data_IF_061241126989
#
_entry.id   IF_061241126989
#
_cell.length_a   1.000
_cell.length_b   1.000
_cell.length_c   1.000
_cell.angle_alpha   90.00
_cell.angle_beta   90.00
_cell.angle_gamma   90.00
#
_symmetry.space_group_name_H-M   'P 1'
#
loop_
_entity.id
_entity.type
_entity.pdbx_description
1 polymer ?
#
# COMPACT_ATOMS: atom_id res chain seq x y z
N UNK A 1 -3.89 20.85 8.94
CA UNK A 1 -5.13 20.73 8.42
C UNK A 1 -6.33 20.48 9.48
N UNK A 2 -6.25 20.06 10.51
CA UNK A 2 -7.02 19.14 11.61
C UNK A 2 -8.21 20.50 11.82
N UNK A 3 -6.90 21.63 12.49
CA UNK A 3 -7.56 22.90 12.60
C UNK A 3 -7.99 24.49 11.86
N UNK A 4 -8.41 23.43 10.63
CA UNK A 4 -9.23 24.27 9.78
C UNK A 4 -10.22 24.05 9.62
N UNK A 5 -11.01 23.09 10.22
CA UNK A 5 -12.29 22.63 10.79
C UNK A 5 -12.37 22.29 12.06
N UNK A 6 -13.66 23.24 12.24
CA UNK A 6 -13.95 23.54 13.30
C UNK A 6 -14.49 21.84 14.39
N UNK A 7 -14.99 21.32 13.71
CA UNK A 7 -15.51 19.62 14.30
C UNK A 7 -14.29 19.36 14.90
N UNK A 8 -13.36 19.16 13.84
CA UNK A 8 -12.08 18.30 13.96
C UNK A 8 -10.60 19.75 14.98
N UNK A 9 -11.06 20.59 15.51
CA UNK A 9 -10.73 21.70 16.43
C UNK A 9 -11.06 21.00 17.57
N UNK A 10 -12.20 20.53 17.88
CA UNK A 10 -12.89 20.53 19.46
C UNK A 10 -12.99 18.76 19.28
N UNK A 11 -12.68 17.76 18.59
CA UNK A 11 -12.09 16.51 18.71
C UNK A 11 -10.94 16.12 18.76
N UNK A 12 -9.87 17.04 18.39
CA UNK A 12 -8.20 16.48 18.51
C UNK A 12 -7.83 17.70 19.30
N UNK A 13 -8.38 18.58 19.66
CA UNK A 13 -7.26 19.93 20.44
C UNK A 13 -8.70 20.14 22.08
N UNK A 14 -7.38 20.14 22.83
CA UNK A 14 -7.84 20.67 24.00
C UNK A 14 -8.41 22.41 24.13
N UNK A 15 -9.12 22.66 24.63
CA UNK A 15 -9.60 24.34 25.23
C UNK A 15 -8.18 25.14 24.51
N UNK A 16 -8.74 26.04 23.58
CA UNK A 16 -7.74 27.25 22.97
C UNK A 16 -6.40 26.58 22.05
N UNK A 17 -7.22 25.54 21.60
CA UNK A 17 -5.94 24.51 20.76
C UNK A 17 -4.51 23.84 21.08
N UNK A 18 -5.00 23.46 22.47
CA UNK A 18 -3.33 22.85 22.98
C UNK A 18 -3.58 21.02 22.52
N UNK A 19 -2.52 20.72 22.10
CA UNK A 19 -2.61 19.31 22.27
C UNK A 19 -2.37 18.86 23.34
N UNK A 20 -2.97 17.59 23.37
CA UNK A 20 -3.46 16.47 24.01
C UNK A 20 -1.56 15.68 24.33
N UNK A 21 -1.30 15.39 25.73
CA UNK A 21 0.31 15.25 26.10
C UNK A 21 -0.02 13.68 26.22
N UNK A 22 1.11 12.84 26.38
CA UNK A 22 1.49 11.40 26.62
C UNK A 22 0.50 11.14 28.18
N UNK A 23 -0.05 10.32 28.52
CA UNK A 23 -0.51 9.69 29.52
C UNK A 23 -1.47 10.56 29.87
N UNK A 24 -2.20 11.67 28.88
CA UNK A 24 -3.81 12.19 29.38
C UNK A 24 -4.57 11.44 28.61
N UNK A 25 -6.04 11.92 29.43
CA UNK A 25 -7.44 10.97 28.68
C UNK A 25 -7.44 11.68 27.65
N UNK A 26 -7.88 10.62 26.09
CA UNK A 26 -8.38 11.49 25.19
C UNK A 26 -9.53 10.72 24.98
N UNK A 27 -10.89 11.29 24.90
CA UNK A 27 -12.01 11.07 25.10
C UNK A 27 -12.93 11.23 23.52
N UNK A 28 -13.39 10.65 22.80
CA UNK A 28 -14.01 10.25 21.86
C UNK A 28 -15.82 9.94 21.76
N UNK A 29 -16.66 10.56 22.72
CA UNK A 29 -18.11 10.15 22.91
C UNK A 29 -18.88 10.02 21.62
N UNK A 30 -19.25 11.07 20.90
CA UNK A 30 -19.86 11.15 19.53
C UNK A 30 -18.96 10.03 18.82
N UNK A 31 -17.85 9.39 18.41
CA UNK A 31 -17.01 8.44 18.39
C UNK A 31 -18.12 6.82 18.70
N UNK A 32 -17.87 7.19 19.97
CA UNK A 32 -18.86 5.91 20.93
C UNK A 32 -20.44 5.79 20.44
N UNK A 33 -20.71 6.89 20.35
CA UNK A 33 -22.51 6.68 20.02
C UNK A 33 -22.26 6.55 18.50
N UNK A 34 -21.72 6.95 17.61
CA UNK A 34 -21.53 6.02 16.16
C UNK A 34 -21.34 4.47 16.27
N UNK A 35 -20.65 4.45 17.10
CA UNK A 35 -19.91 2.90 16.92
C UNK A 35 -21.01 2.24 17.76
N UNK A 36 -21.97 2.48 18.53
CA UNK A 36 -22.95 1.94 18.98
C UNK A 36 -24.19 2.34 17.93
N UNK A 37 -24.26 2.71 17.29
CA UNK A 37 -25.28 2.78 16.46
C UNK A 37 -25.12 1.90 15.44
N UNK A 38 -23.66 1.22 14.80
CA UNK A 38 -23.42 0.61 13.85
C UNK A 38 -23.67 -1.02 14.76
N UNK A 39 -22.89 -1.15 15.66
CA UNK A 39 -23.36 -2.57 16.73
C UNK A 39 -24.51 -3.13 16.89
N UNK A 40 -25.51 -1.85 17.20
CA UNK A 40 -26.94 -1.76 17.22
C UNK A 40 -27.68 -2.53 15.64
N UNK A 41 -26.99 -2.20 14.85
CA UNK A 41 -28.07 -1.49 13.36
C UNK A 41 -27.23 -2.01 12.31
N UNK A 42 -25.99 -2.84 12.74
CA UNK A 42 -24.94 -3.26 11.73
C UNK A 42 -24.79 -1.75 10.65
N UNK A 43 -24.78 -2.34 9.31
CA UNK A 43 -25.02 -1.38 8.60
C UNK A 43 -25.70 0.21 8.13
N UNK A 44 -26.79 -0.12 8.62
CA UNK A 44 -27.95 0.91 8.97
C UNK A 44 -27.61 1.96 9.60
N UNK A 45 -26.73 1.60 10.66
CA UNK A 45 -26.31 2.23 11.80
C UNK A 45 -25.39 3.64 11.41
N UNK A 46 -24.47 2.99 9.77
CA UNK A 46 -23.63 4.25 9.51
C UNK A 46 -24.82 4.90 7.99
N UNK A 47 -24.78 4.01 7.28
CA UNK A 47 -24.85 4.47 5.79
C UNK A 47 -26.67 5.08 5.94
N UNK A 48 -27.71 4.99 7.21
CA UNK A 48 -28.80 5.83 7.03
C UNK A 48 -29.02 6.27 8.04
N UNK A 49 -30.03 6.61 8.75
CA UNK A 49 -30.35 7.51 10.07
C UNK A 49 -29.75 8.56 9.96
N UNK A 50 -29.03 8.11 11.79
CA UNK A 50 -28.98 9.87 12.33
C UNK A 50 -27.33 9.94 11.78
N UNK A 51 -26.16 8.72 11.76
CA UNK A 51 -25.08 8.75 11.22
C UNK A 51 -25.22 9.61 9.91
N UNK A 52 -26.06 8.57 8.82
CA UNK A 52 -25.88 9.39 7.53
C UNK A 52 -26.85 10.89 7.64
N UNK A 53 -27.71 11.03 8.47
CA UNK A 53 -28.21 12.87 8.76
C UNK A 53 -27.11 13.62 8.89
N UNK A 54 -25.87 13.33 9.82
CA UNK A 54 -24.74 14.07 10.16
C UNK A 54 -23.88 13.88 9.05
N UNK A 55 -23.52 13.22 8.44
CA UNK A 55 -22.58 13.23 6.93
C UNK A 55 -23.18 14.02 6.18
N UNK A 56 -24.62 14.30 5.90
CA UNK A 56 -25.16 15.08 5.41
C UNK A 56 -24.98 16.67 5.54
N UNK A 57 -25.35 16.91 7.16
CA UNK A 57 -25.37 18.63 7.18
C UNK A 57 -23.82 18.72 7.26
N UNK A 58 -22.27 17.64 7.06
CA UNK A 58 -20.86 18.04 7.11
C UNK A 58 -20.97 18.65 5.52
N UNK A 59 -21.55 17.50 4.38
CA UNK A 59 -21.25 17.83 2.71
C UNK A 59 -22.03 19.33 2.52
N UNK A 60 -23.07 19.65 3.51
CA UNK A 60 -23.50 20.98 3.18
C UNK A 60 -22.94 21.93 4.10
N UNK A 61 -22.04 21.98 4.81
CA UNK A 61 -21.20 22.63 5.86
C UNK A 61 -19.43 23.18 4.86
N UNK A 62 -19.34 21.91 4.44
CA UNK A 62 -18.14 21.90 3.77
C UNK A 62 -18.00 22.12 2.08
N UNK A 63 -18.72 22.33 1.60
CA UNK A 63 -19.46 21.83 0.21
C UNK A 63 -18.98 20.40 -0.81
N UNK A 64 -19.73 19.46 0.20
CA UNK A 64 -19.00 18.49 -0.05
C UNK A 64 -19.89 17.53 -1.22
N UNK A 65 -19.27 16.45 -2.05
CA UNK A 65 -20.32 15.78 -3.18
C UNK A 65 -21.13 14.73 -2.52
N UNK A 66 -20.83 13.88 -1.84
CA UNK A 66 -21.74 13.15 -0.92
C UNK A 66 -23.04 13.15 -1.07
N UNK A 67 -23.93 12.65 -1.56
CA UNK A 67 -25.00 12.15 -1.38
C UNK A 67 -25.86 11.41 -0.73
N UNK A 68 -26.88 11.48 -0.18
CA UNK A 68 -27.90 10.59 0.30
C UNK A 68 -27.93 9.01 -0.37
N UNK A 69 -28.26 9.41 -1.86
CA UNK A 69 -28.45 7.97 -2.50
C UNK A 69 -26.69 7.32 -2.78
N UNK A 70 -26.00 8.33 -2.90
CA UNK A 70 -24.33 7.51 -2.56
C UNK A 70 -24.02 6.34 -1.32
N UNK A 71 -24.34 7.26 -0.06
CA UNK A 71 -24.37 6.55 1.04
C UNK A 71 -25.53 4.87 1.05
N UNK A 72 -26.47 5.08 0.11
CA UNK A 72 -27.69 4.56 0.51
C UNK A 72 -27.05 2.82 -0.43
N UNK A 73 -26.63 3.45 -1.91
CA UNK A 73 -26.33 2.81 -3.29
C UNK A 73 -24.35 1.84 -2.74
N UNK A 74 -23.99 2.60 -1.81
CA UNK A 74 -22.24 1.94 -1.38
C UNK A 74 -22.70 0.69 -1.05
N UNK A 75 -21.87 -0.51 -1.49
CA UNK A 75 -21.84 -1.75 -1.32
C UNK A 75 -20.45 -2.06 -1.31
N UNK A 76 -20.09 -2.99 0.15
CA UNK A 76 -18.79 -3.51 -0.12
C UNK A 76 -18.63 -4.99 -1.32
N UNK A 77 -17.30 -4.85 -2.33
CA UNK A 77 -17.40 -5.98 -3.23
C UNK A 77 -16.41 -6.70 -2.91
N UNK A 78 -16.73 -7.98 -2.75
CA UNK A 78 -15.68 -9.07 -2.81
C UNK A 78 -15.29 -9.77 -3.84
N UNK A 79 -13.98 -9.65 -4.15
CA UNK A 79 -13.20 -9.89 -5.28
C UNK A 79 -12.28 -11.08 -4.98
N UNK A 80 -12.21 -11.90 -6.05
CA UNK A 80 -11.12 -13.10 -5.78
C UNK A 80 -9.67 -12.07 -5.35
N UNK A 81 -8.51 -12.89 -4.86
CA UNK A 81 -7.33 -12.07 -5.07
C UNK A 81 -6.49 -12.36 -6.26
N UNK A 82 -5.54 -11.73 -6.37
CA UNK A 82 -4.23 -12.13 -7.53
C UNK A 82 -3.39 -12.73 -7.01
N UNK A 83 -3.13 -13.73 -7.66
CA UNK A 83 -2.36 -14.75 -6.75
C UNK A 83 -1.32 -15.50 -7.87
N UNK A 84 0.32 -15.91 -7.67
CA UNK A 84 1.11 -16.28 -8.86
C UNK A 84 1.78 -17.01 -7.82
N UNK A 85 2.60 -17.89 -8.60
CA UNK A 85 3.82 -18.63 -8.37
C UNK A 85 4.92 -18.10 -8.28
N UNK A 86 5.81 -17.96 -7.09
CA UNK A 86 6.87 -17.94 -6.88
C UNK A 86 8.10 -19.31 -6.38
N UNK A 87 8.74 -19.36 -7.20
CA UNK A 87 9.43 -20.87 -6.71
C UNK A 87 7.98 -21.60 -6.35
N UNK A 88 8.24 -22.65 -5.38
CA UNK A 88 7.26 -23.70 -4.58
C UNK A 88 6.34 -23.26 -3.61
N UNK A 89 5.54 -21.59 -3.63
CA UNK A 89 4.95 -21.15 -3.11
C UNK A 89 3.80 -20.39 -3.68
N UNK A 90 2.50 -20.09 -3.22
CA UNK A 90 1.54 -19.32 -3.88
C UNK A 90 1.82 -18.17 -3.10
N UNK A 91 1.81 -16.80 -3.97
CA UNK A 91 1.60 -15.63 -3.27
C UNK A 91 0.60 -15.01 -3.96
N UNK A 92 -0.72 -14.81 -2.75
CA UNK A 92 -1.52 -13.81 -2.81
C UNK A 92 -1.99 -12.68 -2.58
N UNK A 93 -2.76 -11.32 -3.23
CA UNK A 93 -2.91 -10.06 -2.75
C UNK A 93 -4.36 -9.79 -3.25
N UNK A 94 -4.16 -8.25 -2.70
CA UNK A 94 -5.58 -7.94 -3.49
C UNK A 94 -4.96 -7.38 -4.91
N UNK A 95 -6.65 -7.62 -5.66
CA UNK A 95 -7.09 -7.53 -6.97
C UNK A 95 -7.13 -5.78 -7.08
N UNK A 96 -7.25 -5.78 -8.37
CA UNK A 96 -7.85 -4.46 -8.89
C UNK A 96 -9.32 -3.87 -8.35
N UNK A 97 -9.46 -2.88 -7.66
CA UNK A 97 -8.55 -1.38 -7.59
C UNK A 97 -7.71 -1.00 -7.13
N UNK A 98 -6.77 -2.53 -6.33
CA UNK A 98 -5.33 -1.94 -5.53
C UNK A 98 -4.49 -2.39 -7.28
N UNK A 99 -3.46 -1.57 -7.37
CA UNK A 99 -2.55 -2.22 -8.15
C UNK A 99 -1.34 -3.01 -7.08
N UNK A 100 -1.36 -2.77 -6.12
CA UNK A 100 -0.73 -3.56 -5.10
C UNK A 100 -0.19 -5.20 -5.67
N UNK A 101 -1.42 -6.20 -5.65
CA UNK A 101 -1.09 -7.64 -5.62
C UNK A 101 -0.95 -8.13 -7.28
N UNK A 102 -1.42 -7.16 -8.51
CA UNK A 102 -0.98 -7.11 -9.61
C UNK A 102 0.54 -6.97 -9.84
N UNK A 103 1.31 -5.80 -9.13
CA UNK A 103 2.76 -5.71 -9.52
C UNK A 103 3.71 -6.38 -8.76
N UNK A 104 2.92 -7.16 -7.26
CA UNK A 104 3.47 -7.64 -6.38
C UNK A 104 4.52 -9.09 -7.00
N UNK A 105 3.31 -9.79 -7.87
CA UNK A 105 2.93 -10.77 -8.25
C UNK A 105 4.11 -10.74 -9.83
N UNK A 106 3.59 -9.50 -10.77
CA UNK A 106 4.86 -9.29 -11.87
C UNK A 106 6.43 -9.18 -11.29
N UNK A 107 6.46 -8.62 -10.28
CA UNK A 107 7.90 -8.28 -9.61
C UNK A 107 8.20 -9.58 -9.25
N UNK A 108 7.60 -10.41 -8.77
CA UNK A 108 8.06 -11.52 -8.00
C UNK A 108 8.43 -12.89 -9.54
N UNK A 109 7.41 -12.66 -10.68
CA UNK A 109 8.09 -13.08 -11.97
C UNK A 109 9.32 -12.54 -12.70
N UNK A 110 9.19 -11.30 -12.24
CA UNK A 110 10.73 -11.12 -12.86
C UNK A 110 11.65 -11.81 -12.26
N UNK A 111 11.26 -11.13 -10.71
CA UNK A 111 12.91 -11.90 -10.10
C UNK A 111 13.23 -13.39 -10.09
N UNK A 112 12.13 -13.77 -10.19
CA UNK A 112 11.93 -15.61 -9.91
C UNK A 112 13.21 -16.37 -11.06
N UNK A 113 13.72 -15.51 -12.32
CA UNK A 113 14.63 -15.89 -13.05
C UNK A 113 16.10 -15.71 -12.85
N UNK A 114 16.06 -15.02 -11.40
CA UNK A 114 17.57 -14.80 -10.94
C UNK A 114 18.02 -15.67 -9.61
N UNK A 115 19.27 -16.29 -9.16
CA UNK A 115 19.32 -16.97 -8.62
C UNK A 115 20.28 -15.32 -7.05
N UNK A 116 18.50 -14.93 -7.07
CA UNK A 116 19.21 -13.56 -5.38
C UNK A 116 20.00 -14.36 -4.46
N UNK A 117 19.66 -15.76 -4.09
CA UNK A 117 20.11 -15.75 -2.55
C UNK A 117 21.63 -15.91 -2.98
N UNK A 118 22.08 -16.47 -3.95
CA UNK A 118 23.67 -16.49 -4.07
C UNK A 118 24.14 -15.01 -4.74
N UNK A 119 23.35 -14.23 -5.14
CA UNK A 119 23.88 -12.70 -5.11
C UNK A 119 24.15 -12.07 -4.11
N UNK A 120 23.39 -12.53 -2.68
CA UNK A 120 23.50 -12.18 -1.32
C UNK A 120 22.51 -10.51 -1.00
N UNK A 121 21.73 -11.46 0.13
CA UNK A 121 20.95 -10.41 0.92
C UNK A 121 21.24 -8.54 0.77
N UNK A 122 20.99 -7.47 0.37
CA UNK A 122 21.34 -6.26 -0.08
C UNK A 122 22.87 -5.80 -0.62
N UNK A 123 23.16 -7.57 -1.03
CA UNK A 123 23.97 -6.42 -2.09
C UNK A 123 23.79 -6.10 -3.27
N UNK A 124 24.56 -5.53 -3.92
CA UNK A 124 24.78 -4.15 -4.96
C UNK A 124 24.15 -4.91 -6.22
N UNK A 125 24.31 -6.05 -6.19
CA UNK A 125 23.70 -7.23 -7.34
C UNK A 125 22.48 -7.20 -7.29
N UNK A 126 22.25 -7.69 -5.77
CA UNK A 126 20.51 -7.95 -5.69
C UNK A 126 19.59 -6.55 -5.86
N UNK A 127 20.42 -5.42 -5.18
CA UNK A 127 19.71 -4.21 -4.62
C UNK A 127 19.59 -3.57 -6.64
N UNK A 128 20.39 -4.03 -7.71
CA UNK A 128 20.57 -3.13 -8.40
C UNK A 128 19.02 -3.89 -9.49
N UNK A 129 19.23 -5.42 -9.33
CA UNK A 129 17.85 -5.76 -10.08
C UNK A 129 16.51 -5.90 -9.48
N UNK A 130 16.12 -5.73 -8.27
CA UNK A 130 15.51 -4.88 -7.60
C UNK A 130 14.92 -3.89 -7.62
N UNK A 131 15.90 -2.70 -7.94
CA UNK A 131 15.53 -1.39 -8.28
C UNK A 131 14.63 -1.46 -9.90
N UNK A 132 15.59 -1.93 -10.94
CA UNK A 132 14.95 -1.87 -11.96
C UNK A 132 13.21 -3.49 -12.19
N UNK A 133 13.16 -4.18 -11.75
CA UNK A 133 12.06 -4.69 -11.31
C UNK A 133 11.06 -3.42 -11.40
N UNK A 134 11.47 -2.79 -9.89
CA UNK A 134 10.63 -1.83 -9.41
C UNK A 134 9.94 -1.24 -10.63
N UNK A 135 11.28 -0.41 -10.51
CA UNK A 135 10.53 0.66 -12.20
C UNK A 135 10.50 0.05 -13.33
N UNK A 136 10.45 -1.17 -13.79
CA UNK A 136 9.37 -1.74 -14.84
C UNK A 136 7.91 -1.76 -14.53
N UNK A 137 7.77 -2.55 -13.28
CA UNK A 137 6.64 -2.53 -12.82
C UNK A 137 5.71 -1.54 -12.16
N UNK A 138 6.16 -0.44 -12.04
CA UNK A 138 5.40 1.03 -11.52
C UNK A 138 5.02 2.02 -13.50
N UNK A 139 6.26 1.45 -14.25
CA UNK A 139 6.12 1.97 -14.99
C UNK A 139 4.76 1.41 -15.93
N UNK A 140 4.31 0.12 -15.78
CA UNK A 140 3.26 -0.45 -16.02
C UNK A 140 1.94 -0.11 -15.21
N UNK A 141 2.26 -0.12 -13.85
CA UNK A 141 1.43 1.02 -12.85
C UNK A 141 0.94 1.78 -13.37
N UNK A 142 1.52 2.63 -14.28
CA UNK A 142 0.86 4.26 -14.68
C UNK A 142 0.25 3.78 -15.78
N UNK A 143 -0.07 2.87 -16.69
CA UNK A 143 -1.05 3.35 -17.39
C UNK A 143 -2.15 2.25 -17.58
N UNK A 144 -1.71 0.64 -17.25
CA UNK A 144 -2.84 -0.58 -17.23
C UNK A 144 -3.98 -0.45 -16.00
N UNK A 145 -3.30 0.28 -14.72
CA UNK A 145 -4.19 0.13 -13.64
C UNK A 145 -4.77 0.97 -13.33
N UNK A 146 -6.86 0.67 -13.03
CA UNK A 146 -7.99 1.63 -12.70
C UNK A 146 -8.69 0.41 -11.84
N UNK A 147 -10.10 0.85 -11.93
CA UNK A 147 -10.52 0.09 -11.77
C UNK A 147 -11.55 -0.91 -12.66
N UNK A 148 -11.76 -1.94 -12.09
CA UNK A 148 -12.40 -2.93 -12.92
C UNK A 148 -13.18 -2.88 -13.59
N UNK A 149 -14.42 -2.51 -12.70
CA UNK A 149 -15.73 -1.84 -12.99
C UNK A 149 -15.76 -0.96 -14.25
N UNK A 150 -14.48 -0.25 -14.55
CA UNK A 150 -14.88 0.90 -15.41
C UNK A 150 -13.83 0.40 -16.92
N UNK A 151 -13.25 -0.05 -16.14
CA UNK A 151 -11.57 -0.17 -17.18
C UNK A 151 -11.14 -1.51 -17.14
N UNK A 152 -10.89 -2.39 -18.44
CA UNK A 152 -10.56 -3.33 -18.38
C UNK A 152 -9.32 -3.88 -18.07
N UNK A 153 -8.55 -3.99 -16.99
CA UNK A 153 -7.44 -4.44 -16.48
C UNK A 153 -7.06 -5.46 -17.43
N UNK A 154 -5.59 -5.68 -17.62
CA UNK A 154 -5.23 -6.76 -18.45
C UNK A 154 -4.15 -7.55 -17.32
N UNK A 155 -5.14 -8.05 -16.42
CA UNK A 155 -4.00 -8.78 -15.08
C UNK A 155 -3.13 -9.93 -15.56
N UNK A 156 -4.15 -10.75 -16.14
CA UNK A 156 -3.54 -11.83 -16.79
C UNK A 156 -2.54 -11.62 -17.65
N UNK A 157 -2.15 -10.68 -18.09
CA UNK A 157 -1.09 -10.55 -19.18
C UNK A 157 0.29 -9.91 -18.14
N UNK A 158 -0.15 -8.99 -17.22
CA UNK A 158 0.76 -8.32 -16.62
C UNK A 158 1.29 -9.22 -15.86
N UNK A 159 1.05 -10.33 -15.39
CA UNK A 159 1.29 -11.47 -14.29
C UNK A 159 1.72 -12.43 -15.25
N UNK A 160 1.91 -12.62 -16.76
CA UNK A 160 2.17 -13.70 -16.93
C UNK A 160 3.61 -13.95 -17.04
N UNK A 161 4.21 -14.69 -17.01
CA UNK A 161 5.35 -15.02 -16.59
C UNK A 161 6.54 -14.99 -18.13
N UNK A 162 5.69 -15.28 -19.59
CA UNK A 162 6.75 -14.91 -20.19
C UNK A 162 6.81 -13.34 -20.88
N UNK A 163 5.56 -12.39 -20.32
CA UNK A 163 6.03 -10.88 -20.16
C UNK A 163 6.72 -10.72 -19.29
N UNK A 164 7.27 -11.35 -17.96
CA UNK A 164 8.24 -10.77 -17.13
C UNK A 164 9.46 -11.14 -17.53
N UNK A 165 9.77 -12.14 -18.89
CA UNK A 165 11.33 -12.56 -19.19
C UNK A 165 11.48 -11.33 -20.41
N UNK A 166 9.97 -10.81 -20.95
CA UNK A 166 10.34 -9.69 -21.91
C UNK A 166 11.27 -8.78 -21.24
N UNK A 167 10.22 -8.19 -20.01
CA UNK A 167 10.86 -7.17 -19.33
C UNK A 167 12.02 -7.51 -18.66
N UNK A 168 12.57 -8.30 -18.20
CA UNK A 168 13.69 -9.14 -17.18
C UNK A 168 14.96 -8.87 -18.76
N UNK A 169 14.33 -9.39 -20.24
CA UNK A 169 15.63 -9.55 -20.97
C UNK A 169 16.15 -7.77 -21.40
N UNK A 170 15.37 -6.85 -21.16
CA UNK A 170 15.66 -5.58 -21.32
C UNK A 170 16.66 -4.93 -20.47
N UNK A 171 16.91 -5.88 -18.95
CA UNK A 171 18.00 -4.97 -17.75
C UNK A 171 19.27 -5.65 -17.87
N UNK A 172 19.97 -3.94 -17.80
CA UNK A 172 21.66 -4.19 -18.55
C UNK A 172 21.94 -4.80 -16.76
N UNK A 173 22.77 -5.84 -16.53
CA UNK A 173 23.06 -6.27 -15.22
C UNK A 173 24.12 -5.38 -14.94
N UNK A 174 24.70 -4.56 -15.32
CA UNK A 174 25.90 -4.03 -15.28
C UNK A 174 25.55 -2.20 -14.97
N UNK A 175 24.04 -1.77 -15.69
CA UNK A 175 24.36 -0.69 -15.70
C UNK A 175 22.34 -0.23 -15.37
N UNK A 176 22.17 1.11 -14.71
CA UNK A 176 20.92 1.69 -14.20
C UNK A 176 20.56 1.73 -15.79
N UNK A 177 19.15 1.22 -15.83
CA UNK A 177 17.94 2.06 -16.73
C UNK A 177 17.75 3.48 -16.10
N UNK A 178 17.96 4.57 -17.71
CA UNK A 178 17.21 5.69 -16.88
C UNK A 178 15.49 5.88 -16.43
N UNK A 179 14.78 6.33 -16.00
CA UNK A 179 13.41 6.01 -16.15
C UNK A 179 12.33 6.38 -17.18
N UNK A 180 13.15 7.22 -17.84
CA UNK A 180 12.71 8.26 -19.14
C UNK A 180 12.61 7.31 -20.32
N UNK A 181 13.54 6.30 -20.30
CA UNK A 181 13.74 5.06 -21.48
C UNK A 181 12.64 3.89 -20.98
N UNK A 182 12.44 3.66 -19.89
CA UNK A 182 11.37 2.43 -19.73
C UNK A 182 9.97 3.15 -19.93
N UNK A 183 9.09 2.70 -20.67
CA UNK A 183 8.26 2.60 -20.90
C UNK A 183 7.13 1.20 -20.47
N UNK A 184 5.86 1.48 -20.74
CA UNK A 184 4.72 0.05 -20.35
C UNK A 184 5.08 -1.13 -21.20
N UNK A 185 4.97 -1.84 -20.91
CA UNK A 185 5.44 -3.58 -21.47
C UNK A 185 4.64 -3.85 -22.44
N UNK A 186 3.37 -3.48 -22.27
CA UNK A 186 2.50 -3.90 -23.39
C UNK A 186 2.27 -3.04 -24.56
N UNK A 187 2.02 -3.68 -25.79
CA UNK A 187 2.01 -2.82 -27.12
C UNK A 187 -0.01 -2.30 -26.78
N UNK A 188 -0.52 -1.63 -25.71
CA UNK A 188 -1.48 -0.94 -25.31
C UNK A 188 -1.08 0.54 -25.58
N UNK A 189 -1.76 1.38 -26.46
CA UNK A 189 -1.89 2.48 -26.89
C UNK A 189 -1.47 3.37 -25.87
N UNK A 190 -0.23 3.89 -25.86
CA UNK A 190 0.31 4.42 -25.07
C UNK A 190 0.10 6.32 -25.18
N UNK A 191 -0.16 6.38 -26.10
CA UNK A 191 -0.77 7.95 -26.12
C UNK A 191 -1.89 8.69 -24.91
N UNK A 192 -2.52 7.64 -24.14
CA UNK A 192 -2.87 8.18 -23.22
C UNK A 192 -2.30 8.38 -22.10
N UNK A 193 -0.78 8.58 -21.76
CA UNK A 193 -0.03 9.14 -20.52
C UNK A 193 0.27 10.74 -21.19
N UNK A 194 -0.69 11.20 -22.07
CA UNK A 194 0.10 12.93 -22.39
C UNK A 194 -1.34 13.41 -21.31
N UNK A 195 -1.05 14.30 -21.13
CA UNK A 195 -0.27 15.40 -20.87
C UNK A 195 0.05 16.58 -19.73
N UNK A 196 1.36 17.05 -18.86
CA UNK A 196 1.62 17.57 -17.79
C UNK A 196 2.09 17.42 -16.60
N UNK A 197 3.04 17.68 -16.00
CA UNK A 197 3.85 17.41 -14.92
C UNK A 197 3.49 18.38 -13.77
N UNK A 198 2.28 18.42 -13.14
CA UNK A 198 3.03 19.76 -12.08
C UNK A 198 3.35 18.80 -10.39
N UNK A 199 4.26 19.30 -9.83
CA UNK A 199 4.99 18.97 -8.52
C UNK A 199 4.29 18.56 -7.84
N UNK A 200 4.07 17.21 -7.51
CA UNK A 200 3.27 16.86 -6.23
C UNK A 200 3.74 17.67 -4.77
N UNK A 201 2.31 18.19 -4.40
CA UNK A 201 2.85 18.47 -2.91
C UNK A 201 3.20 17.33 -1.94
N UNK A 202 4.07 17.57 -0.96
CA UNK A 202 5.02 16.21 -0.25
C UNK A 202 3.85 16.13 0.85
N UNK A 203 3.13 15.12 0.51
CA UNK A 203 2.34 14.85 1.87
C UNK A 203 2.43 13.24 3.06
N UNK A 204 1.83 13.39 3.71
CA UNK A 204 2.15 12.24 4.80
C UNK A 204 1.58 10.26 4.05
N UNK A 205 2.01 9.48 4.29
CA UNK A 205 1.93 8.30 3.99
C UNK A 205 1.20 7.48 4.67
N UNK A 206 0.18 8.14 5.66
CA UNK A 206 -0.51 7.49 6.43
C UNK A 206 -1.68 6.13 5.99
N UNK A 207 -1.58 4.71 6.54
CA UNK A 207 -2.10 3.66 6.68
C UNK A 207 -2.15 3.15 7.48
N UNK A 208 -3.07 1.82 7.86
CA UNK A 208 -2.69 1.00 8.60
C UNK A 208 -2.64 -0.15 8.43
N UNK A 209 -1.92 -1.49 8.74
CA UNK A 209 -1.68 -2.83 8.21
C UNK A 209 -1.98 -3.55 9.55
N UNK A 210 -2.37 -4.69 10.27
CA UNK A 210 -2.65 -5.37 10.68
C UNK A 210 -2.83 -6.75 9.93
N UNK A 211 -2.40 -7.90 10.85
CA UNK A 211 -2.46 -9.21 10.21
C UNK A 211 -2.95 -9.93 11.73
N UNK A 212 -4.22 -11.02 11.91
CA UNK A 212 -4.43 -12.01 13.11
C UNK A 212 -4.15 -13.54 12.07
N UNK A 213 -3.72 -14.26 13.08
CA UNK A 213 -3.65 -15.91 12.72
C UNK A 213 -4.44 -16.48 13.54
N UNK A 214 -5.78 -17.24 13.79
CA UNK A 214 -6.03 -17.92 14.81
C UNK A 214 -5.39 -19.32 14.88
N UNK A 215 -6.30 -20.02 16.22
CA UNK A 215 -6.00 -21.55 16.51
C UNK A 215 -6.62 -22.45 15.27
N UNK A 216 -7.95 -21.97 14.36
CA UNK A 216 -8.92 -22.64 13.68
C UNK A 216 -8.48 -22.44 12.24
N UNK A 217 -7.10 -21.91 12.18
CA UNK A 217 -6.24 -21.38 10.82
C UNK A 217 -6.80 -20.51 9.76
N UNK A 218 -7.74 -19.56 10.40
CA UNK A 218 -7.87 -18.16 10.30
C UNK A 218 -7.01 -17.45 9.33
N UNK A 219 -6.77 -16.60 8.76
CA UNK A 219 -5.67 -15.69 8.26
C UNK A 219 -6.78 -14.98 7.60
N UNK A 220 -5.97 -13.28 8.54
CA UNK A 220 -6.22 -12.16 7.59
C UNK A 220 -5.42 -11.18 7.79
N UNK A 221 -4.96 -10.82 6.38
CA UNK A 221 -4.38 -9.61 6.31
C UNK A 221 -4.68 -8.76 5.61
N UNK A 222 -4.85 -7.06 6.31
CA UNK A 222 -5.95 -6.54 6.37
C UNK A 222 -5.72 -4.94 6.59
N UNK A 223 -5.25 -4.24 5.66
CA UNK A 223 -4.90 -2.96 5.37
C UNK A 223 -6.23 -1.66 4.99
N UNK A 224 -5.57 -0.71 6.22
CA UNK A 224 -7.51 0.55 6.17
C UNK A 224 -6.86 1.31 6.35
N UNK A 225 -7.42 2.73 5.42
CA UNK A 225 -6.72 4.09 5.41
C UNK A 225 -8.01 5.07 5.13
N UNK A 226 -6.99 6.26 5.61
CA UNK A 226 -7.79 7.66 5.21
C UNK A 226 -7.39 8.24 4.26
N UNK A 227 -6.46 7.71 3.18
CA UNK A 227 -5.51 8.13 2.43
C UNK A 227 -4.27 8.76 2.89
N UNK A 228 -4.23 10.04 3.09
CA UNK A 228 -3.50 10.95 4.53
C UNK A 228 -3.55 10.53 5.64
N UNK A 229 -2.68 11.33 6.69
CA UNK A 229 -2.33 11.16 7.71
C UNK A 229 -4.07 12.67 8.05
N UNK A 230 -4.88 11.75 8.93
CA UNK A 230 -6.11 12.38 9.26
C UNK A 230 -7.19 12.26 7.96
N UNK A 231 -6.62 11.88 6.93
CA UNK A 231 -7.12 12.24 5.60
C UNK A 231 -7.76 13.47 5.25
N UNK A 232 -8.90 14.13 4.96
CA UNK A 232 -9.49 15.65 4.77
C UNK A 232 -9.18 16.42 5.90
N UNK A 233 -8.70 15.80 6.57
CA UNK A 233 -8.76 16.77 7.99
C UNK A 233 -10.15 17.02 8.45
N UNK A 234 -11.68 16.84 7.90
CA UNK A 234 -12.68 17.33 8.20
C UNK A 234 -13.00 16.28 8.82
N UNK A 235 -13.74 16.69 10.01
CA UNK A 235 -14.48 15.90 11.03
C UNK A 235 -15.61 15.92 10.90
N UNK A 236 -16.75 14.56 10.80
CA UNK A 236 -18.18 14.97 10.88
C UNK A 236 -19.00 15.19 12.08
N UNK A 237 -19.30 16.91 12.26
CA UNK A 237 -19.73 17.08 13.59
C UNK A 237 -21.16 16.01 14.35
N UNK A 238 -21.01 16.09 15.56
CA UNK A 238 -21.90 14.64 16.21
C UNK A 238 -21.29 13.82 15.97
N UNK A 239 -20.66 13.11 15.16
CA UNK A 239 -20.51 11.85 14.75
C UNK A 239 -18.79 11.59 15.40
N UNK A 240 -18.26 11.98 15.60
CA UNK A 240 -16.81 11.85 16.06
C UNK A 240 -15.50 11.02 15.13
N UNK A 241 -16.04 11.29 13.65
CA UNK A 241 -14.91 10.21 13.08
C UNK A 241 -14.41 11.43 11.90
N UNK A 242 -13.39 11.61 11.41
CA UNK A 242 -12.83 12.05 10.11
C UNK A 242 -13.18 11.27 8.70
N UNK A 243 -13.40 12.35 7.67
CA UNK A 243 -13.22 11.91 6.17
C UNK A 243 -12.48 11.75 5.64
N UNK A 244 -12.04 10.49 4.82
CA UNK A 244 -11.01 10.29 4.17
C UNK A 244 -10.69 11.34 2.97
N UNK A 245 -9.59 11.34 2.27
CA UNK A 245 -9.24 11.80 1.38
C UNK A 245 -9.08 11.28 -0.05
N UNK A 246 -9.67 9.86 0.02
CA UNK A 246 -9.08 8.64 -1.08
C UNK A 246 -9.33 9.29 -2.65
N UNK A 247 -10.47 10.27 -2.85
CA UNK A 247 -10.71 10.75 -3.93
C UNK A 247 -8.96 11.54 -4.93
N UNK A 248 -7.93 11.78 -4.03
CA UNK A 248 -6.62 12.21 -4.56
C UNK A 248 -5.88 11.04 -5.27
N UNK A 249 -6.31 9.86 -5.35
CA UNK A 249 -5.81 8.88 -5.73
C UNK A 249 -5.90 8.59 -7.51
N UNK A 250 -7.49 9.46 -7.59
CA UNK A 250 -7.34 9.96 -9.06
C UNK A 250 -6.69 9.85 -9.37
N UNK A 251 -6.36 10.12 -10.99
CA UNK A 251 -5.79 11.15 -11.97
C UNK A 251 -6.78 12.14 -12.22
N UNK A 252 -6.42 12.99 -11.27
CA UNK A 252 -6.56 14.68 -11.68
C UNK A 252 -6.67 15.40 -12.90
N UNK A 253 -5.60 14.66 -13.69
CA UNK A 253 -5.18 14.85 -15.00
C UNK A 253 -4.05 13.65 -16.05
N UNK A 254 -4.64 12.84 -16.51
CA UNK A 254 -3.99 11.89 -17.58
C UNK A 254 -2.52 12.31 -17.50
N UNK A 255 -1.52 11.98 -17.11
CA UNK A 255 0.05 12.12 -17.15
C UNK A 255 0.14 12.77 -16.11
N UNK A 256 -0.24 13.57 -15.10
CA UNK A 256 -0.12 14.16 -13.69
C UNK A 256 0.04 13.69 -12.45
N UNK A 257 0.93 13.73 -11.79
CA UNK A 257 1.41 12.90 -10.39
C UNK A 257 0.47 13.44 -9.41
N UNK A 258 -0.51 12.46 -8.96
CA UNK A 258 -1.36 12.51 -7.68
C UNK A 258 -0.36 12.77 -6.25
N UNK A 259 -0.77 13.03 -5.01
CA UNK A 259 -0.19 13.38 -3.64
C UNK A 259 1.23 12.77 -3.12
N UNK A 260 1.52 11.12 -4.00
CA UNK A 260 2.23 10.55 -4.01
C UNK A 260 3.52 10.33 -5.06
N UNK A 261 3.21 11.51 -6.12
CA UNK A 261 4.39 11.35 -7.00
C UNK A 261 3.88 10.02 -8.03
N UNK A 262 2.88 9.45 -8.11
CA UNK A 262 2.86 8.52 -8.64
C UNK A 262 1.60 9.17 -10.02
N UNK A 263 2.25 8.51 -11.53
CA UNK A 263 1.26 9.03 -12.70
C UNK A 263 0.44 7.78 -12.55
N UNK A 264 -0.99 8.28 -13.27
CA UNK A 264 -1.66 7.94 -13.55
C UNK A 264 -2.39 7.98 -14.86
N UNK A 265 -2.68 7.12 -16.09
CA UNK A 265 -3.34 7.20 -17.04
C UNK A 265 -4.94 7.68 -17.16
N UNK A 266 -5.52 7.24 -17.96
CA UNK A 266 -7.15 7.30 -18.56
C UNK A 266 -7.57 6.33 -17.32
N UNK A 267 -7.11 4.84 -17.30
CA UNK A 267 -7.87 3.74 -16.35
C UNK A 267 -7.95 4.35 -15.24
N UNK A 268 -7.30 5.41 -14.47
CA UNK A 268 -7.40 5.58 -13.20
C UNK A 268 -8.01 7.02 -13.24
N UNK A 269 -8.66 7.81 -14.62
CA UNK A 269 -9.50 8.80 -14.22
C UNK A 269 -10.75 9.12 -13.29
N UNK A 270 -10.96 10.44 -13.29
CA UNK A 270 -12.10 10.44 -11.95
C UNK A 270 -13.37 10.17 -13.09
N UNK A 271 -14.31 9.57 -12.68
CA UNK A 271 -15.64 9.28 -12.78
C UNK A 271 -16.38 9.00 -11.80
N UNK A 272 -17.80 9.05 -11.45
CA UNK A 272 -19.20 8.91 -11.14
C UNK A 272 -19.25 7.62 -10.53
N UNK A 273 -19.23 6.86 -9.30
CA UNK A 273 -19.33 5.60 -8.59
C UNK A 273 -18.22 5.02 -8.83
N UNK A 274 -16.74 5.38 -9.68
CA UNK A 274 -15.63 4.84 -9.74
C UNK A 274 -14.68 4.49 -8.25
N UNK A 275 -13.63 3.44 -8.50
CA UNK A 275 -13.00 3.60 -6.96
C UNK A 275 -11.51 4.12 -7.54
N UNK A 276 -10.84 5.10 -6.71
CA UNK A 276 -9.56 5.43 -7.16
C UNK A 276 -8.66 4.35 -7.05
N UNK A 277 -7.79 4.14 -7.59
CA UNK A 277 -6.60 3.21 -8.01
C UNK A 277 -5.57 3.21 -6.28
N UNK A 278 -5.56 2.39 -5.66
CA UNK A 278 -5.12 1.68 -4.56
C UNK A 278 -3.64 1.33 -4.87
N UNK A 279 -2.79 1.24 -3.84
CA UNK A 279 -1.69 1.10 -3.22
C UNK A 279 -1.49 -0.65 -2.79
N UNK A 280 -2.31 -0.52 -1.69
CA UNK A 280 -2.77 -1.45 -0.74
C UNK A 280 -2.32 -2.56 -1.29
N UNK A 281 -1.32 -3.32 -0.27
CA UNK A 281 -1.21 -4.71 -0.83
C UNK A 281 -1.37 -5.82 1.00
N UNK A 282 -2.18 -6.28 0.95
CA UNK A 282 -2.22 -7.22 2.01
C UNK A 282 -2.10 -8.81 0.98
N UNK A 283 -1.13 -9.30 2.14
CA UNK A 283 -0.48 -10.40 1.06
C UNK A 283 -0.65 -11.91 1.95
N UNK A 284 -1.14 -12.58 1.41
CA UNK A 284 -1.35 -13.75 2.15
C UNK A 284 -0.19 -15.07 1.50
N UNK A 285 1.08 -15.27 2.07
CA UNK A 285 1.78 -16.86 1.12
C UNK A 285 1.39 -17.79 1.74
N UNK A 286 0.74 -18.90 0.26
CA UNK A 286 1.08 -20.23 0.90
C UNK A 286 1.92 -21.33 0.78
N UNK A 287 2.26 -22.48 0.85
CA UNK A 287 3.24 -23.37 0.26
C UNK A 287 2.24 -24.35 -0.50
N UNK A 288 2.69 -24.95 -1.64
CA UNK A 288 2.60 -25.75 -2.55
C UNK A 288 0.92 -26.57 -2.15
N UNK A 289 1.00 -27.35 -1.32
CA UNK A 289 -0.10 -28.30 -0.50
C UNK A 289 -1.12 -27.30 0.75
N UNK A 290 -1.32 -25.60 0.20
CA UNK A 290 -2.46 -24.79 0.36
C UNK A 290 -1.82 -24.22 1.57
N UNK A 291 -1.05 -24.83 2.84
CA UNK A 291 -0.83 -24.33 3.88
C UNK A 291 -0.34 -22.84 3.87
N UNK A 292 -1.25 -21.64 4.65
CA UNK A 292 -0.79 -20.28 4.90
C UNK A 292 0.51 -20.60 5.50
N UNK A 293 1.62 -19.58 5.04
CA UNK A 293 2.92 -19.46 5.69
C UNK A 293 3.40 -18.36 5.94
N UNK A 294 2.40 -17.01 5.26
CA UNK A 294 2.48 -15.83 5.98
C UNK A 294 1.70 -14.92 5.43
N UNK A 295 1.16 -14.48 6.83
CA UNK A 295 0.27 -12.86 6.78
C UNK A 295 0.92 -11.68 6.92
N UNK A 296 0.92 -11.01 5.86
CA UNK A 296 1.84 -9.37 5.80
C UNK A 296 1.14 -8.49 4.66
N UNK A 297 1.40 -7.20 5.34
CA UNK A 297 1.44 -5.96 4.21
C UNK A 297 1.88 -4.85 5.36
N UNK A 298 2.23 -3.70 4.78
CA UNK A 298 2.62 -2.39 5.06
C UNK A 298 1.51 -1.32 4.54
N UNK A 299 1.57 -0.13 5.44
CA UNK A 299 1.27 1.26 5.27
C UNK A 299 2.51 2.08 4.59
N UNK A 300 2.59 3.26 3.83
CA UNK A 300 2.81 3.87 3.07
C UNK A 300 3.06 4.15 1.82
N UNK A 301 1.48 4.55 1.51
CA UNK A 301 0.86 5.06 -0.07
C UNK A 301 2.01 4.35 -0.67
N UNK A 302 2.34 4.90 -2.07
CA UNK A 302 3.44 4.44 -3.20
C UNK A 302 4.48 2.93 -2.89
N UNK A 303 5.36 3.09 -1.43
CA UNK A 303 5.88 2.41 -0.70
C UNK A 303 5.73 1.32 -0.46
N UNK A 304 4.31 0.66 -0.06
CA UNK A 304 3.40 -0.39 -0.09
C UNK A 304 4.39 -1.68 -0.48
N UNK A 305 4.10 -1.60 -1.73
CA UNK A 305 3.82 -2.80 -2.84
C UNK A 305 5.63 -2.89 -2.99
N UNK A 306 6.64 -2.08 -3.16
CA UNK A 306 7.76 -2.36 -2.30
C UNK A 306 8.80 -3.21 -1.29
N UNK A 307 7.65 -2.92 0.33
CA UNK A 307 8.31 -2.85 1.05
C UNK A 307 7.55 -4.07 1.66
N UNK A 308 6.63 -4.76 0.69
CA UNK A 308 5.62 -5.93 1.07
C UNK A 308 6.14 -7.22 0.13
N UNK A 309 6.97 -6.57 -1.48
CA UNK A 309 8.23 -7.16 -1.80
C UNK A 309 9.18 -7.83 -1.31
N UNK A 310 9.82 -6.91 -0.68
CA UNK A 310 11.49 -7.54 0.00
C UNK A 310 10.89 -7.89 1.58
N UNK A 311 9.56 -7.88 2.12
CA UNK A 311 9.21 -8.81 3.00
C UNK A 311 9.15 -10.32 2.67
N UNK A 312 8.01 -9.92 1.40
CA UNK A 312 8.09 -12.09 0.93
C UNK A 312 9.31 -12.65 0.50
N UNK A 313 9.85 -11.58 -0.35
CA UNK A 313 11.73 -11.73 -0.79
C UNK A 313 12.15 -12.64 0.57
N UNK A 314 12.55 -11.21 1.50
CA UNK A 314 13.18 -11.59 3.23
C UNK A 314 12.53 -13.00 3.28
N UNK A 315 11.18 -13.29 3.43
CA UNK A 315 11.38 -14.77 3.65
C UNK A 315 11.09 -15.95 3.25
N UNK A 316 11.04 -15.97 1.77
CA UNK A 316 10.91 -16.91 0.97
C UNK A 316 12.57 -17.07 -0.18
N UNK A 317 13.48 -16.49 0.11
CA UNK A 317 14.26 -16.03 -0.83
C UNK A 317 15.62 -16.21 -0.26
N UNK A 318 15.63 -15.43 0.99
CA UNK A 318 16.68 -15.33 2.19
C UNK A 318 16.52 -16.45 3.58
N UNK A 319 15.88 -16.97 3.76
CA UNK A 319 15.03 -17.90 4.49
C UNK A 319 15.01 -16.76 6.19
N UNK A 320 14.58 -15.58 6.00
CA UNK A 320 14.76 -14.89 6.92
C UNK A 320 13.33 -14.80 8.30
N UNK A 321 13.53 -15.43 9.62
CA UNK A 321 12.10 -14.90 9.98
C UNK A 321 11.71 -13.69 10.20
N UNK A 322 10.26 -13.63 10.36
CA UNK A 322 9.48 -12.38 10.65
C UNK A 322 9.91 -11.19 10.95
N UNK A 323 10.34 -11.40 12.23
CA UNK A 323 11.29 -10.64 12.77
C UNK A 323 12.77 -9.76 12.34
N UNK A 324 13.09 -10.61 11.70
CA UNK A 324 14.45 -10.41 11.02
C UNK A 324 13.94 -9.56 9.56
N UNK A 325 13.11 -10.41 8.97
CA UNK A 325 12.67 -9.57 7.86
C UNK A 325 12.19 -8.54 7.63
N UNK A 326 11.18 -8.56 9.00
CA UNK A 326 10.58 -6.63 9.32
C UNK A 326 11.89 -5.91 9.88
N UNK A 327 12.98 -6.52 10.31
CA UNK A 327 13.79 -5.56 10.42
C UNK A 327 14.93 -5.03 9.31
N UNK A 328 15.02 -6.04 8.36
CA UNK A 328 16.11 -5.56 7.37
C UNK A 328 16.00 -4.02 6.54
N UNK A 329 16.63 -3.74 6.37
CA UNK A 329 16.72 -2.42 5.71
C UNK A 329 16.25 -2.36 4.35
N UNK A 330 15.44 -1.79 3.99
CA UNK A 330 13.97 -1.64 2.83
C UNK A 330 14.71 -0.61 1.97
N UNK A 331 14.72 -0.84 0.44
CA UNK A 331 14.53 0.31 -0.26
C UNK A 331 13.32 0.47 -1.00
N UNK A 332 13.14 1.63 -1.77
CA UNK A 332 11.96 1.85 -2.74
C UNK A 332 11.85 2.56 -3.95
N UNK A 333 11.60 2.15 -5.23
CA UNK A 333 12.12 2.90 -6.57
C UNK A 333 10.57 2.97 -6.84
N UNK A 334 9.79 3.96 -7.77
CA UNK A 334 8.49 4.19 -8.19
C UNK A 334 8.70 4.73 -9.80
N UNK A 335 9.48 4.45 -10.44
CA UNK A 335 9.82 4.99 -12.03
C UNK A 335 9.95 5.71 -12.09
N UNK A 336 8.85 7.32 -11.86
CA UNK A 336 8.76 8.67 -11.00
C UNK A 336 8.94 8.95 -9.89
N UNK A 337 9.54 10.09 -9.66
CA UNK A 337 10.84 10.20 -9.94
C UNK A 337 11.76 9.58 -10.18
N UNK A 338 12.71 9.62 -10.88
CA UNK A 338 13.74 8.52 -10.99
C UNK A 338 15.22 8.87 -9.77
N UNK A 339 14.90 8.13 -8.53
CA UNK A 339 15.11 8.34 -7.42
C UNK A 339 15.26 7.43 -6.49
N UNK A 340 15.67 6.32 -6.53
CA UNK A 340 15.66 5.31 -5.30
C UNK A 340 16.28 5.54 -4.17
N UNK A 341 14.80 5.73 -3.08
CA UNK A 341 14.69 5.38 -1.76
C UNK A 341 15.20 4.52 -1.11
N UNK A 342 16.01 5.01 -0.08
CA UNK A 342 16.71 3.61 1.35
C UNK A 342 16.61 4.41 2.57
N UNK A 343 16.74 3.07 3.30
CA UNK A 343 16.33 2.83 4.79
C UNK A 343 18.30 3.34 5.34
N UNK A 344 18.38 3.40 6.42
CA UNK A 344 19.69 3.03 7.05
C UNK A 344 19.81 1.33 7.37
N UNK A 345 21.14 1.20 7.44
CA UNK A 345 21.40 0.07 7.49
C UNK A 345 21.77 -0.74 5.62
N UNK A 346 22.05 -0.18 4.95
CA UNK A 346 22.58 -0.52 3.92
C UNK A 346 24.15 0.00 3.94
N UNK A 347 25.56 -0.89 3.62
CA UNK A 347 26.74 -0.82 3.56
C UNK A 347 26.85 0.56 2.74
N UNK A 348 27.76 0.88 2.79
CA UNK A 348 28.12 2.98 1.80
C UNK A 348 28.77 1.80 0.83
N UNK A 349 29.78 0.64 0.30
CA UNK A 349 30.51 0.21 -0.96
C UNK A 349 29.10 -0.53 -1.76
N UNK A 350 28.07 -0.99 -1.36
CA UNK A 350 26.55 -1.14 -2.01
C UNK A 350 26.00 0.01 -2.31
N UNK A 351 26.08 0.73 -1.82
CA UNK A 351 25.11 2.47 -2.53
C UNK A 351 26.08 2.89 -3.14
N UNK A 352 27.56 3.06 -2.78
CA UNK A 352 28.76 3.57 -4.19
C UNK A 352 28.85 2.53 -5.38
N UNK A 353 28.53 1.67 -5.11
CA UNK A 353 28.41 0.74 -6.33
C UNK A 353 27.33 0.73 -7.01
N UNK A 354 26.05 0.94 -6.58
CA UNK A 354 24.68 1.32 -7.15
C UNK A 354 24.69 2.77 -7.99
N UNK A 355 25.62 3.26 -7.16
CA UNK A 355 25.74 5.05 -7.99
C UNK A 355 26.39 5.11 -8.97
N UNK A 356 27.67 4.34 -9.05
CA UNK A 356 28.75 3.78 -10.28
C UNK A 356 28.09 3.30 -11.19
N UNK A 357 27.15 2.26 -11.21
CA UNK A 357 25.92 1.95 -11.84
C UNK A 357 25.06 2.52 -12.75
N UNK A 358 24.90 3.87 -12.38
CA UNK A 358 24.18 5.07 -12.96
C UNK A 358 22.93 5.20 -11.91
N UNK A 359 22.78 4.18 -10.61
CA UNK A 359 21.58 4.79 -9.96
C UNK A 359 21.58 5.52 -9.27
N UNK A 360 20.41 6.65 -9.43
CA UNK A 360 20.09 7.94 -8.51
C UNK A 360 19.64 7.67 -7.20
N UNK A 361 20.64 7.77 -6.17
CA UNK A 361 20.19 7.45 -5.06
C UNK A 361 19.77 8.83 -4.08
N UNK A 362 19.14 8.47 -3.22
CA UNK A 362 18.64 9.47 -1.97
C UNK A 362 20.11 9.74 -1.54
N UNK A 363 20.10 11.39 -1.26
CA UNK A 363 21.02 11.79 -0.15
C UNK A 363 20.81 11.37 1.09
N UNK A 364 20.17 11.01 1.50
CA UNK A 364 19.60 10.90 2.68
C UNK A 364 18.54 9.20 3.44
N UNK A 365 18.94 8.86 3.95
CA UNK A 365 17.47 7.59 4.31
C UNK A 365 16.64 8.54 5.07
N UNK A 366 15.33 7.55 5.08
CA UNK A 366 14.05 7.76 5.10
C UNK A 366 13.49 6.49 5.93
N UNK A 367 12.75 6.30 6.70
CA UNK A 367 11.54 5.04 6.95
C UNK A 367 10.83 4.84 5.88
N UNK A 368 10.81 3.78 5.69
CA UNK A 368 10.22 2.92 4.37
C UNK A 368 9.14 1.97 4.85
N UNK A 369 7.45 2.05 5.35
CA UNK A 369 6.67 1.33 5.68
C UNK A 369 6.39 1.03 7.08
N UNK A 370 5.89 0.11 7.48
CA UNK A 370 5.48 -0.45 8.69
C UNK A 370 4.97 -1.57 8.88
N UNK A 371 5.66 -2.87 8.43
CA UNK A 371 5.03 -4.25 8.22
C UNK A 371 4.42 -4.62 9.94
N UNK A 372 3.39 -5.49 9.41
CA UNK A 372 2.64 -6.32 10.85
C UNK A 372 2.29 -7.40 10.23
N UNK A 373 3.22 -8.95 10.93
CA UNK A 373 2.87 -9.88 9.97
C UNK A 373 3.17 -11.09 10.95
N UNK A 374 3.05 -12.16 10.50
CA UNK A 374 2.29 -13.46 11.06
C UNK A 374 2.88 -14.57 9.78
N UNK A 375 4.51 -15.19 10.60
CA UNK A 375 4.87 -16.29 9.94
C UNK A 375 4.19 -17.64 10.79
N UNK A 376 4.22 -18.88 9.82
CA UNK A 376 4.17 -19.98 10.18
C UNK A 376 5.41 -20.72 10.38
N UNK A 377 5.02 -21.16 12.26
CA UNK A 377 6.72 -21.84 12.53
C UNK A 377 6.66 -22.59 12.74
N UNK A 378 7.87 -23.66 12.99
CA UNK A 378 7.75 -24.59 13.09
C UNK A 378 6.88 -25.29 14.54
N UNK A 379 6.81 -26.81 14.13
CA UNK A 379 5.54 -27.98 14.87
C UNK A 379 4.14 -26.71 14.99
N UNK A 380 3.64 -26.26 13.85
CA UNK A 380 2.38 -25.71 13.95
C UNK A 380 2.30 -24.06 14.56
N UNK A 381 3.70 -23.77 15.34
CA UNK A 381 3.92 -22.40 15.83
C UNK A 381 3.66 -21.36 15.03
N UNK A 382 2.85 -20.23 15.74
CA UNK A 382 2.67 -18.62 14.90
C UNK A 382 3.84 -18.01 15.31
N UNK A 383 4.46 -17.09 14.46
CA UNK A 383 5.51 -16.10 14.89
C UNK A 383 4.99 -14.69 14.29
N UNK A 384 4.95 -14.08 15.64
CA UNK A 384 4.13 -12.68 15.08
C UNK A 384 5.42 -11.24 15.14
N UNK A 385 5.61 -10.53 14.34
CA UNK A 385 6.67 -9.53 14.34
C UNK A 385 5.88 -8.37 13.95
N UNK A 386 6.34 -7.07 14.80
CA UNK A 386 5.65 -5.60 14.70
C UNK A 386 6.83 -5.05 14.25
N UNK A 387 7.09 -4.24 12.99
CA UNK A 387 8.11 -3.37 12.45
C UNK A 387 7.64 -2.10 14.16
N UNK A 388 9.15 -2.14 14.42
CA UNK A 388 9.14 -1.03 15.19
C UNK A 388 9.55 0.16 14.58
N UNK A 389 9.61 0.47 12.82
CA UNK A 389 9.72 1.78 12.92
C UNK A 389 8.32 2.84 12.94
N UNK A 390 7.58 2.38 12.84
CA UNK A 390 6.00 3.16 13.80
C UNK A 390 6.57 2.64 15.49
N UNK A 391 5.62 4.10 16.15
CA UNK A 391 5.66 3.63 17.82
C UNK A 391 3.60 3.40 17.49
N UNK A 392 3.52 2.69 18.79
CA UNK A 392 2.28 2.10 19.30
C UNK A 392 1.64 1.03 18.85
N UNK A 393 2.81 0.10 17.99
CA UNK A 393 2.67 -1.24 17.38
C UNK A 393 2.83 -2.32 18.09
N UNK A 394 2.37 -3.82 18.13
CA UNK A 394 2.81 -4.58 18.51
C UNK A 394 2.37 -6.28 18.52
N UNK A 395 3.29 -7.29 18.35
CA UNK A 395 2.89 -8.53 18.21
C UNK A 395 2.18 -9.27 19.37
N UNK A 396 1.08 -9.60 19.73
CA UNK A 396 0.42 -10.33 20.94
C UNK A 396 0.07 -11.91 20.63
N UNK A 397 0.73 -13.34 21.06
CA UNK A 397 0.10 -13.94 20.88
C UNK A 397 -1.36 -14.39 21.90
N UNK A 398 -2.06 -14.78 21.26
CA UNK A 398 -3.41 -15.26 22.39
C UNK A 398 -2.83 -16.11 23.75
N UNK A 399 -2.93 -15.84 24.67
CA UNK A 399 -2.77 -16.64 25.70
C UNK A 399 -4.09 -17.72 26.01
N UNK A 400 -3.69 -18.98 25.72
CA UNK A 400 -4.51 -20.13 25.78
C UNK A 400 -4.70 -20.57 27.12
N UNK A 401 -6.30 -19.76 27.49
CA UNK A 401 -6.53 -20.03 29.01
C UNK A 401 -6.65 -21.58 29.51
N UNK A 402 -5.57 -22.28 30.08
CA UNK A 402 -5.36 -23.39 30.12
C UNK A 402 -7.03 -24.33 31.13
#
# INVERSE_FOLDING_TARGET
RLAKNDASKDYFYKQKGASYQPGEIFQQADLASTLRRIRDQGRAGFYQGKTADLIMAEMQRSDGLITRQDLQNYKVVLREPVCGDYRDNKVCAMPPPSSGGVHLVQMLNMLEGYDLATLGHNSAAYVHRLVEVMRRAYADRSAYLGDPDYYAVPVAKIIDKDYANLLRKDIDLTKATASKAVTPGLDIDVESLSKGQAAAEKESVETTHFSTWDQWGNVVSSTTTLNFSYGSGISVAGAGFLLNNEMDDFSSKPGSPNGFGLIGGIANAIEPGKRPLSSMTPTIVFSADGTPLLATGSPGGSTIITVVLQTVLNVLTFDMGVAEASAAPRLHHQWLPDLVFFESGFSKDTLQILTDMGHNIAGKPRILGSTQSIQRGERNSTLGASDTRRQGSGAVAQEVAE
#
